data_IF_660303186043
#
_entry.id   IF_660303186043
#
_cell.length_a   1.000
_cell.length_b   1.000
_cell.length_c   1.000
_cell.angle_alpha   90.00
_cell.angle_beta   90.00
_cell.angle_gamma   90.00
#
_symmetry.space_group_name_H-M   'P 1'
#
loop_
_entity.id
_entity.type
_entity.pdbx_description
1 polymer ?
#
# COMPACT_ATOMS: atom_id res chain seq x y z
N UNK A 1 14.77 19.44 5.20
CA UNK A 1 13.33 18.65 6.06
C UNK A 1 12.96 17.78 4.99
N UNK A 2 12.64 16.84 5.83
CA UNK A 2 11.94 15.59 5.33
C UNK A 2 10.44 15.60 4.97
N UNK A 3 10.41 15.92 3.80
CA UNK A 3 8.64 15.44 3.60
C UNK A 3 7.90 14.53 3.79
N UNK A 4 6.84 14.94 4.45
CA UNK A 4 5.43 13.79 4.60
C UNK A 4 4.15 13.75 4.15
N UNK A 5 3.52 13.06 4.13
CA UNK A 5 2.21 12.76 3.27
C UNK A 5 1.34 11.56 4.38
N UNK A 6 0.23 11.81 4.55
CA UNK A 6 -0.03 10.47 5.18
C UNK A 6 -2.07 10.58 4.48
N UNK A 7 -2.69 9.59 4.46
CA UNK A 7 -3.95 9.27 3.53
C UNK A 7 -4.24 7.78 4.36
N UNK A 8 -5.57 7.94 4.55
CA UNK A 8 -6.57 6.64 4.80
C UNK A 8 -6.99 5.98 3.83
N UNK A 9 -7.09 4.87 3.55
CA UNK A 9 -7.95 4.00 2.42
C UNK A 9 -8.51 2.96 2.79
N UNK A 10 -9.52 2.39 2.65
CA UNK A 10 -10.23 1.03 2.84
C UNK A 10 -9.82 0.03 1.73
N UNK A 11 -9.28 -1.06 2.61
CA UNK A 11 -9.10 -2.25 1.92
C UNK A 11 -10.20 -2.70 1.18
N UNK A 12 -10.09 -3.30 -0.13
CA UNK A 12 -11.30 -3.96 -1.52
C UNK A 12 -11.24 -5.48 -0.61
N UNK A 13 -9.96 -5.69 -0.51
CA UNK A 13 -9.68 -7.09 -1.02
C UNK A 13 -8.71 -7.21 0.29
N UNK A 14 -8.57 -8.97 0.65
CA UNK A 14 -7.99 -9.65 1.30
C UNK A 14 -6.53 -9.38 1.19
N UNK A 15 -5.68 -8.95 1.88
CA UNK A 15 -3.81 -8.67 1.73
C UNK A 15 -3.42 -9.97 1.80
N UNK A 16 -3.74 -11.26 0.94
CA UNK A 16 -2.98 -12.21 0.78
C UNK A 16 -2.06 -11.72 -0.03
N UNK A 17 -0.94 -13.25 -0.14
CA UNK A 17 0.39 -12.96 -0.73
C UNK A 17 0.56 -12.20 -1.83
N UNK A 18 -0.42 -12.41 -2.95
CA UNK A 18 -0.93 -11.21 -4.18
C UNK A 18 -0.94 -10.21 -4.38
N UNK A 19 -1.62 -9.20 -3.96
CA UNK A 19 -1.88 -8.02 -3.61
C UNK A 19 -0.73 -8.04 -2.71
N UNK A 20 -0.19 -8.23 -1.81
CA UNK A 20 0.54 -7.73 -0.77
C UNK A 20 1.88 -7.62 -1.45
N UNK A 21 2.29 -8.38 -2.56
CA UNK A 21 3.34 -8.44 -3.34
C UNK A 21 2.87 -6.99 -4.30
N UNK A 22 2.58 -6.99 -4.96
CA UNK A 22 2.06 -5.89 -5.50
C UNK A 22 2.50 -4.79 -4.83
N UNK A 23 1.59 -4.39 -3.94
CA UNK A 23 1.52 -3.16 -3.50
C UNK A 23 3.15 -3.11 -2.70
N UNK A 24 4.17 -4.06 -2.17
CA UNK A 24 5.48 -4.16 -2.00
C UNK A 24 6.22 -3.76 -3.17
N UNK A 25 6.37 -4.10 -4.13
CA UNK A 25 6.83 -3.69 -5.07
C UNK A 25 6.55 -2.40 -5.46
N UNK A 26 5.63 -1.91 -5.42
CA UNK A 26 5.01 -0.07 -6.16
C UNK A 26 6.08 0.46 -4.75
N UNK A 27 5.92 -0.30 -3.89
CA UNK A 27 6.36 0.99 -2.14
C UNK A 27 7.71 0.80 -2.71
N UNK A 28 8.49 -0.65 -3.17
CA UNK A 28 10.25 -0.42 -3.03
C UNK A 28 10.57 0.38 -4.00
N UNK A 29 9.33 0.55 -5.47
CA UNK A 29 9.87 1.59 -6.69
C UNK A 29 10.00 2.91 -6.52
N UNK A 30 9.59 3.33 -5.06
CA UNK A 30 9.92 4.46 -5.11
C UNK A 30 10.82 5.33 -3.94
N UNK A 31 10.95 6.18 -4.04
CA UNK A 31 12.20 7.19 -3.51
C UNK A 31 12.00 7.03 -1.52
N UNK A 32 10.57 7.72 -1.70
CA UNK A 32 10.23 7.52 -0.39
C UNK A 32 9.81 5.99 0.54
N UNK A 33 10.03 6.52 1.88
CA UNK A 33 9.78 5.35 2.76
C UNK A 33 7.84 5.17 2.90
N UNK A 34 7.71 3.99 3.02
CA UNK A 34 5.77 4.08 3.15
C UNK A 34 5.59 2.80 3.81
N UNK A 35 4.69 3.40 4.99
CA UNK A 35 4.41 2.69 6.00
C UNK A 35 2.95 2.27 5.98
N UNK A 36 2.35 1.58 6.20
CA UNK A 36 0.88 1.14 6.65
C UNK A 36 0.75 0.34 7.87
N UNK A 37 -0.26 1.82 8.31
CA UNK A 37 -0.57 0.94 10.08
C UNK A 37 0.57 0.98 10.53
N UNK A 38 1.21 1.52 10.36
CA UNK A 38 2.58 1.20 10.92
C UNK A 38 4.02 0.31 10.83
N UNK A 39 3.78 -0.73 9.53
CA UNK A 39 4.24 -1.47 9.36
C UNK A 39 5.17 -1.23 8.01
N UNK A 40 6.05 -1.73 8.03
CA UNK A 40 7.21 -1.40 6.08
C UNK A 40 6.41 -2.06 5.42
N UNK A 41 5.20 -0.86 4.15
CA UNK A 41 4.86 -1.52 3.41
C UNK A 41 5.73 -2.16 2.07
N UNK A 42 6.90 -2.22 2.23
CA UNK A 42 8.00 -2.95 1.20
C UNK A 42 8.23 -4.14 1.48
N UNK A 43 7.93 -4.99 2.72
CA UNK A 43 7.57 -5.86 3.32
C UNK A 43 6.44 -7.15 3.23
N UNK A 44 6.15 -7.72 1.85
CA UNK A 44 5.61 -8.26 1.46
C UNK A 44 4.87 -9.36 2.90
N UNK A 45 5.74 -10.00 4.08
CA UNK A 45 5.43 -10.34 4.99
C UNK A 45 4.89 -9.57 6.29
N UNK A 46 5.66 -8.13 6.13
CA UNK A 46 4.72 -7.21 6.86
C UNK A 46 3.18 -6.97 6.46
N UNK A 47 3.51 -6.82 5.58
CA UNK A 47 1.59 -6.84 5.21
C UNK A 47 0.40 -7.51 5.38
N UNK A 48 1.14 -8.65 5.14
CA UNK A 48 0.39 -10.25 5.29
C UNK A 48 -0.03 -10.22 6.80
N UNK A 49 1.10 -9.84 7.65
CA UNK A 49 1.07 -9.96 8.67
C UNK A 49 -0.01 -8.85 9.69
N UNK A 50 -0.19 -7.51 8.72
CA UNK A 50 -1.44 -6.93 9.45
C UNK A 50 -2.45 -7.79 9.46
N UNK A 51 -3.03 -8.73 9.37
CA UNK A 51 -4.46 -9.41 9.37
C UNK A 51 -5.57 -8.27 8.96
N UNK A 52 -5.33 -7.68 7.94
CA UNK A 52 -6.32 -6.39 7.13
C UNK A 52 -7.16 -7.28 6.46
N UNK A 53 -8.72 -6.85 6.90
CA UNK A 53 -9.35 -7.75 5.83
C UNK A 53 -10.54 -6.16 5.22
N UNK A 54 -10.63 -7.16 3.95
CA UNK A 54 -11.84 -5.92 3.07
C UNK A 54 -12.62 -4.93 4.20
N UNK A 55 -13.05 -4.40 3.88
CA UNK A 55 -13.17 -3.30 4.67
C UNK A 55 -12.64 -2.24 5.66
N UNK A 56 -11.34 -2.58 6.09
CA UNK A 56 -10.82 -1.95 7.24
C UNK A 56 -10.40 -0.87 7.06
N UNK A 57 -9.95 0.83 7.72
CA UNK A 57 -9.45 1.43 7.09
C UNK A 57 -7.64 1.42 7.81
N UNK A 58 -7.14 1.52 6.67
CA UNK A 58 -5.53 1.53 6.40
C UNK A 58 -5.43 3.15 6.30
N UNK A 59 -4.13 3.45 7.29
CA UNK A 59 -3.36 4.40 7.28
C UNK A 59 -1.72 4.30 6.16
N UNK A 60 -2.07 5.13 5.29
CA UNK A 60 -0.91 5.31 4.58
C UNK A 60 0.22 6.55 4.70
N UNK A 61 1.39 6.34 5.73
CA UNK A 61 2.00 7.60 5.45
C UNK A 61 3.52 7.30 4.54
N UNK A 62 3.82 7.91 3.73
CA UNK A 62 5.25 7.98 3.43
C UNK A 62 6.21 9.72 4.02
N UNK A 63 7.31 9.06 3.54
CA UNK A 63 8.10 10.06 4.22
C UNK A 63 9.38 10.38 3.34
N UNK A 64 10.06 11.31 2.90
CA UNK A 64 10.94 11.64 2.13
C UNK A 64 10.91 12.32 1.29
N UNK A 65 11.86 11.82 -0.33
CA UNK A 65 11.22 12.77 -1.72
C UNK A 65 10.30 12.07 -2.14
N UNK A 66 9.34 12.80 -2.65
CA UNK A 66 8.51 12.30 -3.37
C UNK A 66 7.19 11.37 -2.43
N UNK A 67 7.12 12.09 -1.04
CA UNK A 67 6.16 11.23 -0.09
C UNK A 67 4.20 11.55 -0.54
N UNK A 68 4.28 12.79 -1.37
CA UNK A 68 2.81 13.06 -1.82
C UNK A 68 2.39 11.98 -2.46
N UNK A 69 3.17 11.99 -3.58
CA UNK A 69 3.44 11.56 -4.72
C UNK A 69 2.86 9.83 -4.13
N UNK A 70 3.98 9.37 -3.19
CA UNK A 70 4.01 8.02 -3.23
C UNK A 70 2.44 7.31 -2.29
N UNK A 71 2.48 8.40 -1.66
CA UNK A 71 0.97 7.83 -1.41
C UNK A 71 -0.22 8.00 -1.99
N UNK A 72 -0.62 8.79 -3.10
CA UNK A 72 -1.37 8.76 -3.75
C UNK A 72 -0.92 8.05 -4.49
N UNK A 73 0.33 6.74 -5.27
CA UNK A 73 0.34 6.37 -5.89
C UNK A 73 -0.46 4.89 -5.31
N UNK A 74 0.15 4.72 -3.98
CA UNK A 74 -0.15 3.37 -2.98
C UNK A 74 -1.25 4.08 -2.99
N UNK A 75 -2.20 4.70 -2.52
CA UNK A 75 -3.81 4.53 -2.43
C UNK A 75 -4.57 4.39 -3.80
N UNK A 76 -3.89 4.83 -4.36
CA UNK A 76 -4.79 4.39 -6.17
C UNK A 76 -4.61 3.01 -5.79
N UNK A 77 -3.60 2.52 -5.98
CA UNK A 77 -3.17 0.96 -6.13
C UNK A 77 -4.44 0.10 -5.21
N UNK A 78 -4.36 0.13 -3.93
CA UNK A 78 -5.46 -0.26 -2.74
C UNK A 78 -6.65 0.27 -3.33
N UNK A 79 -7.08 1.32 -4.18
CA UNK A 79 -8.54 1.27 -4.21
C UNK A 79 -8.79 0.61 -5.67
N UNK A 80 -8.31 0.38 -6.68
CA UNK A 80 -8.17 0.07 -7.78
C UNK A 80 -7.38 -0.80 -8.81
N UNK A 81 -5.86 -1.02 -7.92
CA UNK A 81 -5.12 -2.15 -8.71
C UNK A 81 -5.24 -3.21 -7.94
N UNK A 82 -5.67 -3.53 -6.33
CA UNK A 82 -5.61 -4.28 -5.63
C UNK A 82 -6.69 -5.54 -6.30
N UNK A 83 -7.61 -4.78 -6.38
CA UNK A 83 -9.10 -5.55 -6.54
C UNK A 83 -9.12 -5.96 -8.17
N UNK A 84 -8.00 -5.96 -9.01
CA UNK A 84 -7.80 -6.09 -10.48
C UNK A 84 -6.91 -7.19 -10.89
N UNK A 85 -5.86 -7.40 -9.39
CA UNK A 85 -4.74 -8.50 -9.61
C UNK A 85 -5.31 -9.51 -9.89
N UNK A 86 -6.84 -10.27 -8.62
CA UNK A 86 -6.89 -11.74 -9.00
C UNK A 86 -7.51 -11.67 -10.37
N UNK A 87 -7.79 -10.67 -11.78
CA UNK A 87 -8.75 -10.70 -12.67
C UNK A 87 -7.89 -11.25 -13.33
N UNK A 88 -8.05 -12.52 -13.54
CA UNK A 88 -7.38 -12.95 -15.48
C UNK A 88 -7.66 -12.15 -16.62
N UNK A 89 -6.68 -11.44 -17.34
CA UNK A 89 -6.99 -10.40 -17.77
C UNK A 89 -8.28 -11.37 -19.13
N UNK A 90 -9.12 -11.14 -20.02
CA UNK A 90 -10.08 -12.09 -20.67
C UNK A 90 -8.74 -12.42 -21.88
#
# INVERSE_FOLDING_TARGET
MTETASARVVLPVLLHARPAARLAREVDARSAEVTIDGVDAASVLALMRLGAVPGDRLEVVARGPGAAAAVEAVVRMITEGLAGTDVAPG
#
